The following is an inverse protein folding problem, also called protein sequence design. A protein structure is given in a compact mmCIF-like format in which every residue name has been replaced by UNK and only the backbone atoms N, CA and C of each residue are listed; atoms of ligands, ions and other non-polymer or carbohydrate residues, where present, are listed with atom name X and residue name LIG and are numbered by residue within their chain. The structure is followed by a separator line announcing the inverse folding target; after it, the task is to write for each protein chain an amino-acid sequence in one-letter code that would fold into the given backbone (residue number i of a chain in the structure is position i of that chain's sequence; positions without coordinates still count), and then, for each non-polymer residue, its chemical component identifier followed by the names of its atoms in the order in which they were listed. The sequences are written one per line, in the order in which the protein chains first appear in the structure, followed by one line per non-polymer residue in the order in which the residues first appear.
data_IF_651980185799
#
_entry.id   IF_651980185799
#
_cell.length_a   1.000
_cell.length_b   1.000
_cell.length_c   1.000
_cell.angle_alpha   90.00
_cell.angle_beta   90.00
_cell.angle_gamma   90.00
#
_symmetry.space_group_name_H-M   'P 1'
#
loop_
_entity.id
_entity.type
_entity.pdbx_description
1 polymer ?
#
# COMPACT_ATOMS: atom_id res chain seq x y z
N UNK A 1 8.97 29.68 28.41
CA UNK A 1 8.53 30.28 27.14
C UNK A 1 9.39 29.18 26.18
N UNK A 2 9.09 28.08 26.04
CA UNK A 2 9.85 27.34 25.17
C UNK A 2 8.83 25.62 25.04
N UNK A 3 7.35 25.61 24.94
CA UNK A 3 6.61 24.63 25.10
C UNK A 3 5.48 24.85 23.67
N UNK A 4 5.71 25.60 22.92
CA UNK A 4 4.77 26.01 21.88
C UNK A 4 5.39 25.64 20.39
N UNK A 5 6.97 25.26 20.25
CA UNK A 5 7.10 24.77 19.56
C UNK A 5 7.00 23.17 18.33
N UNK A 6 7.08 22.66 19.26
CA UNK A 6 6.72 20.94 19.31
C UNK A 6 4.93 20.45 18.49
N UNK A 7 4.24 21.09 18.56
CA UNK A 7 2.64 20.83 17.87
C UNK A 7 2.94 21.26 16.48
N UNK A 8 3.42 21.79 15.79
CA UNK A 8 3.49 22.53 14.52
C UNK A 8 4.23 21.28 13.54
N UNK A 9 5.16 20.71 14.15
CA UNK A 9 6.11 19.34 13.41
C UNK A 9 5.08 18.08 13.27
N UNK A 10 4.27 18.12 14.33
CA UNK A 10 3.65 16.50 14.27
C UNK A 10 2.77 16.79 13.96
N UNK A 11 1.74 18.27 13.89
CA UNK A 11 0.27 18.31 12.68
C UNK A 11 0.87 18.04 11.15
N UNK A 12 1.76 18.63 11.14
CA UNK A 12 1.96 18.37 9.94
C UNK A 12 2.83 16.90 9.39
N UNK A 13 3.57 15.99 9.91
CA UNK A 13 4.00 14.97 10.09
C UNK A 13 2.15 14.10 10.08
N UNK A 14 1.31 14.09 10.87
CA UNK A 14 0.01 13.32 11.02
C UNK A 14 -0.54 13.70 9.35
N UNK A 15 -0.34 15.51 8.99
CA UNK A 15 -0.95 15.57 8.02
C UNK A 15 -0.36 14.82 6.53
N UNK A 16 0.80 14.49 6.50
CA UNK A 16 1.44 14.44 5.47
C UNK A 16 1.38 12.37 5.47
N UNK A 17 0.81 12.24 6.60
CA UNK A 17 0.52 10.62 7.07
C UNK A 17 -1.05 10.32 6.03
N UNK A 18 -1.31 10.30 4.78
CA UNK A 18 -2.62 10.50 4.30
C UNK A 18 -3.03 8.89 4.10
N UNK A 19 -2.92 8.02 5.14
CA UNK A 19 -3.62 6.64 5.40
C UNK A 19 -4.31 6.77 6.45
N UNK A 20 -4.94 7.67 7.28
CA UNK A 20 -6.14 7.40 8.34
C UNK A 20 -7.41 7.14 7.85
N UNK A 21 -7.59 5.73 7.74
CA UNK A 21 -8.41 4.84 7.83
C UNK A 21 -8.76 3.58 9.12
N UNK A 22 -10.27 3.91 9.82
CA UNK A 22 -10.25 3.34 11.06
C UNK A 22 -9.96 1.55 10.83
N UNK A 23 -8.88 1.20 11.15
CA UNK A 23 -8.81 -0.23 10.89
C UNK A 23 -7.95 -0.68 9.70
N UNK A 24 -6.91 -0.24 9.06
CA UNK A 24 -5.93 -0.15 8.04
C UNK A 24 -4.69 -0.80 9.18
N UNK A 25 -4.39 -2.10 9.69
CA UNK A 25 -3.24 -1.83 10.87
C UNK A 25 -2.34 -2.66 9.52
N UNK A 26 -0.92 -2.53 10.12
CA UNK A 26 0.58 -2.40 9.61
C UNK A 26 0.75 -2.79 7.80
N UNK A 27 0.43 -1.98 6.85
CA UNK A 27 1.38 -1.54 5.72
C UNK A 27 2.15 -0.76 5.75
N UNK A 28 2.91 -1.07 4.85
CA UNK A 28 4.11 -0.78 4.30
C UNK A 28 3.94 0.34 2.49
N UNK A 29 4.23 1.87 2.41
CA UNK A 29 3.28 1.88 1.08
C UNK A 29 4.83 3.06 0.64
N UNK A 30 5.46 2.88 -0.12
CA UNK A 30 6.69 3.27 -0.86
C UNK A 30 6.22 3.77 -2.36
N UNK A 31 6.06 5.12 -2.87
CA UNK A 31 5.47 5.46 -4.11
C UNK A 31 4.44 5.96 -4.46
N UNK A 32 4.60 7.09 -5.54
CA UNK A 32 3.24 7.68 -5.96
C UNK A 32 1.71 6.80 -5.87
N UNK A 33 0.69 6.77 -5.55
CA UNK A 33 -0.16 6.12 -5.58
C UNK A 33 -0.31 5.07 -4.96
N UNK A 34 1.62 4.41 -4.48
CA UNK A 34 1.20 2.92 -4.05
C UNK A 34 0.18 2.71 -2.86
N UNK A 35 -0.70 1.54 -2.86
CA UNK A 35 -1.93 1.27 -2.16
C UNK A 35 -3.34 2.12 -2.19
N UNK A 36 -2.90 3.01 -2.89
CA UNK A 36 -4.25 4.22 -2.76
C UNK A 36 -5.76 3.90 -2.32
N UNK A 37 -6.01 2.82 -2.64
CA UNK A 37 -7.62 2.37 -2.24
C UNK A 37 -7.31 1.90 -1.53
N UNK A 38 -6.45 1.27 -0.79
CA UNK A 38 -6.50 -0.11 -0.32
C UNK A 38 -7.47 -0.09 1.53
N UNK A 39 -8.12 -1.21 1.43
CA UNK A 39 -9.00 -1.36 3.32
C UNK A 39 -8.40 -2.75 3.35
N UNK A 40 -6.99 -3.39 3.05
CA UNK A 40 -6.68 -4.98 3.83
C UNK A 40 -5.38 -4.26 4.09
N UNK A 41 -5.12 -5.28 5.17
CA UNK A 41 -4.50 -5.06 6.27
C UNK A 41 -2.94 -5.89 5.90
N UNK A 42 -1.59 -5.97 6.36
CA UNK A 42 -0.62 -5.82 6.55
C UNK A 42 0.10 -6.36 5.03
N UNK A 43 0.13 -5.22 4.30
CA UNK A 43 0.46 -5.49 2.88
C UNK A 43 1.62 -4.43 2.81
N UNK A 44 2.42 -4.93 2.18
CA UNK A 44 3.83 -4.06 1.67
C UNK A 44 3.71 -3.49 -0.22
N UNK A 45 3.68 -2.19 -0.34
CA UNK A 45 3.64 -1.98 -1.82
C UNK A 45 4.16 -1.37 -1.70
N UNK A 46 5.90 -1.04 -2.99
CA UNK A 46 6.45 -0.48 -3.23
C UNK A 46 6.82 0.06 -4.83
N UNK A 47 6.37 1.17 -5.08
CA UNK A 47 6.58 1.69 -6.78
C UNK A 47 5.71 2.27 -7.41
N UNK A 48 5.63 2.91 -8.64
CA UNK A 48 4.73 3.76 -8.67
C UNK A 48 2.96 3.41 -9.20
N UNK A 49 2.46 2.99 -8.20
CA UNK A 49 1.15 3.21 -8.21
C UNK A 49 1.13 1.38 -8.09
N UNK A 50 1.88 0.39 -7.22
CA UNK A 50 1.87 -0.63 -6.70
C UNK A 50 0.71 -0.70 -6.22
N UNK A 51 -0.16 -2.12 -5.80
CA UNK A 51 -1.20 -2.44 -5.59
C UNK A 51 -2.22 -1.51 -5.26
N UNK A 52 -2.14 -0.54 -6.50
CA UNK A 52 -3.20 1.12 -6.41
C UNK A 52 -4.62 0.71 -6.55
N UNK A 53 -5.06 -0.59 -7.08
CA UNK A 53 -6.64 -1.17 -6.71
C UNK A 53 -6.71 -2.22 -5.66
N UNK A 54 -6.05 -2.31 -5.19
CA UNK A 54 -6.04 -3.23 -3.89
C UNK A 54 -6.81 -2.88 -2.66
N UNK A 55 -8.57 -3.61 -2.85
CA UNK A 55 -9.55 -2.99 -1.92
C UNK A 55 -9.36 -4.04 -0.31
N UNK A 56 -9.85 -5.17 -0.48
CA UNK A 56 -9.48 -5.26 1.08
C UNK A 56 -8.53 -6.44 0.83
N UNK A 57 -7.76 -6.98 0.36
CA UNK A 57 -7.04 -7.60 -0.60
C UNK A 57 -5.47 -7.31 0.95
N UNK A 58 -5.36 -8.73 1.82
CA UNK A 58 -4.11 -8.80 2.81
C UNK A 58 -3.13 -9.53 3.11
N UNK A 59 -2.25 -9.32 3.34
CA UNK A 59 -0.96 -10.15 3.25
C UNK A 59 -0.39 -10.21 1.78
N UNK A 60 -0.14 -9.14 1.10
CA UNK A 60 0.34 -9.14 0.01
C UNK A 60 1.53 -7.88 -0.01
N UNK A 61 2.71 -8.89 -0.98
CA UNK A 61 3.60 -7.82 -1.39
C UNK A 61 4.18 -7.99 -2.29
N UNK A 62 4.13 -6.27 -2.51
CA UNK A 62 4.50 -6.11 -4.42
C UNK A 62 5.80 -4.76 -4.32
N UNK A 63 6.59 -5.19 -5.11
CA UNK A 63 7.34 -4.68 -5.63
C UNK A 63 7.61 -4.31 -6.95
N UNK A 64 7.51 -3.12 -7.38
CA UNK A 64 7.55 -2.64 -9.07
C UNK A 64 6.21 -1.95 -9.48
N UNK A 65 7.18 -1.12 -10.57
CA UNK A 65 5.90 -0.11 -11.12
C UNK A 65 5.15 -0.70 -11.52
N UNK A 66 3.29 -0.12 -11.11
CA UNK A 66 1.95 -1.24 -11.50
C UNK A 66 2.27 -2.60 -11.24
N UNK A 67 3.00 -2.96 -10.14
CA UNK A 67 3.21 -4.49 -9.85
C UNK A 67 1.74 -4.26 -8.89
N UNK A 68 0.94 -5.99 -8.89
CA UNK A 68 -0.20 -6.04 -8.46
C UNK A 68 -1.84 -4.56 -8.88
N UNK A 69 -0.86 -3.99 -9.67
CA UNK A 69 -2.03 -3.03 -10.36
C UNK A 69 -3.38 -2.84 -9.61
N UNK A 70 -4.16 -4.11 -10.49
CA UNK A 70 -5.33 -4.54 -10.45
C UNK A 70 -5.95 -5.22 -9.59
N UNK A 71 -4.99 -6.13 -8.60
CA UNK A 71 -5.35 -6.86 -7.60
C UNK A 71 -6.46 -6.35 -6.33
N UNK A 72 -7.74 -6.49 -6.61
CA UNK A 72 -9.17 -5.61 -5.60
C UNK A 72 -9.13 -6.38 -4.49
N UNK A 73 -8.99 -8.08 -4.29
CA UNK A 73 -9.24 -9.08 -3.21
C UNK A 73 -8.38 -10.37 -2.96
N UNK A 74 -7.44 -10.50 -3.47
CA UNK A 74 -6.39 -11.64 -3.47
C UNK A 74 -5.75 -11.18 -2.21
N UNK A 75 -5.15 -12.50 -1.67
CA UNK A 75 -4.09 -12.16 -0.55
C UNK A 75 -2.86 -13.17 -0.40
N UNK A 76 -1.89 -13.62 -0.07
CA UNK A 76 -0.83 -13.93 0.02
C UNK A 76 -0.11 -13.71 -0.92
N UNK A 77 -0.32 -12.70 -1.56
CA UNK A 77 0.60 -12.57 -3.19
C UNK A 77 2.10 -12.26 -3.22
N UNK A 78 2.68 -12.61 -3.59
CA UNK A 78 4.11 -11.92 -3.70
C UNK A 78 4.32 -11.50 -5.00
N UNK A 79 4.41 -10.32 -5.75
CA UNK A 79 4.71 -10.31 -7.05
C UNK A 79 6.12 -9.13 -7.11
N UNK A 80 7.15 -9.34 -7.83
CA UNK A 80 8.25 -8.69 -7.74
C UNK A 80 8.24 -7.75 -9.32
N UNK A 81 8.44 -6.70 -9.55
CA UNK A 81 8.87 -6.80 -11.19
C UNK A 81 8.05 -4.86 -11.56
N UNK A 82 8.50 -4.82 -12.43
CA UNK A 82 7.30 -3.52 -13.41
C UNK A 82 6.05 -5.00 -14.15
N UNK A 83 5.13 -4.25 -13.93
CA UNK A 83 3.73 -4.90 -14.26
C UNK A 83 3.73 -6.61 -13.77
N UNK A 84 4.58 -6.89 -12.73
CA UNK A 84 4.37 -7.97 -12.09
C UNK A 84 2.69 -8.35 -11.43
N UNK A 85 1.99 -9.25 -11.95
CA UNK A 85 0.52 -9.35 -11.41
C UNK A 85 -0.06 -8.30 -12.09
N UNK A 86 -0.07 -7.38 -12.53
CA UNK A 86 -0.72 -6.22 -13.18
C UNK A 86 -2.08 -6.46 -13.67
N UNK A 87 -2.34 -7.65 -14.49
CA UNK A 87 -3.58 -8.15 -15.03
C UNK A 87 -4.13 -9.06 -13.75
N UNK A 88 -3.80 -9.43 -12.48
CA UNK A 88 -4.25 -10.20 -11.60
C UNK A 88 -5.17 -9.51 -10.49
N UNK A 89 -6.73 -9.87 -11.02
CA UNK A 89 -7.78 -9.15 -10.24
C UNK A 89 -8.46 -9.82 -8.97
N UNK A 90 -8.09 -11.44 -9.12
CA UNK A 90 -8.45 -11.97 -7.75
C UNK A 90 -7.36 -13.36 -7.79
N UNK A 91 -7.84 -14.07 -6.67
CA UNK A 91 -6.68 -15.23 -6.15
C UNK A 91 -5.38 -15.29 -5.27
N UNK A 92 -5.68 -16.38 -4.36
CA UNK A 92 -4.92 -16.31 -3.31
C UNK A 92 -3.41 -17.06 -3.35
N UNK A 93 -2.17 -16.78 -2.96
CA UNK A 93 -1.06 -17.26 -2.82
C UNK A 93 -0.30 -17.47 -4.41
N UNK A 94 -0.51 -16.39 -5.21
CA UNK A 94 0.63 -15.95 -6.21
C UNK A 94 1.84 -15.60 -6.13
N UNK A 95 2.87 -15.68 -7.13
CA UNK A 95 4.04 -15.59 -7.30
C UNK A 95 4.48 -14.87 -8.59
N UNK A 96 4.43 -13.59 -8.85
CA UNK A 96 4.76 -13.27 -9.94
C UNK A 96 6.24 -12.57 -10.09
N UNK A 97 7.32 -13.24 -11.29
CA UNK A 97 8.53 -12.15 -11.09
C UNK A 97 8.69 -11.34 -11.93
#
# INVERSE_FOLDING_TARGET
MKTIKLLGSALIAILLSNHTSFGQHNNYYAGKDAGKVTTGNFNTFVGYFSGGANTSGYHNAFFGTLSGQINKTGHFNTFFGSQAGSSHETGDGNSFQ
#
